data_IF_929664403797
#
_entry.id   IF_929664403797
#
_cell.length_a   1.000
_cell.length_b   1.000
_cell.length_c   1.000
_cell.angle_alpha   90.00
_cell.angle_beta   90.00
_cell.angle_gamma   90.00
#
_symmetry.space_group_name_H-M   'P 1'
#
loop_
_entity.id
_entity.type
_entity.pdbx_description
1 polymer ?
#
# COMPACT_ATOMS: atom_id res chain seq x y z
N UNK A 1 -13.73 12.42 7.77
CA UNK A 1 -12.90 11.12 7.57
C UNK A 1 -12.24 10.18 8.60
N UNK A 2 -12.53 9.11 9.40
CA UNK A 2 -11.62 8.89 10.77
C UNK A 2 -11.20 7.83 10.21
N UNK A 3 -9.76 7.36 10.24
CA UNK A 3 -8.85 6.14 9.53
C UNK A 3 -8.91 5.45 10.97
N UNK A 4 -8.84 4.09 10.98
CA UNK A 4 -8.44 3.46 12.07
C UNK A 4 -7.28 2.96 12.50
N UNK A 5 -7.08 2.73 13.58
CA UNK A 5 -5.18 2.48 14.23
C UNK A 5 -4.85 1.94 12.98
N UNK A 6 -5.15 0.56 12.35
CA UNK A 6 -4.23 -0.24 11.72
C UNK A 6 -4.46 0.71 10.32
N UNK A 7 -5.30 1.41 9.62
CA UNK A 7 -4.87 2.00 8.33
C UNK A 7 -4.07 3.55 8.39
N UNK A 8 -4.28 4.09 9.98
CA UNK A 8 -2.84 5.03 10.27
C UNK A 8 -1.81 4.90 10.27
N UNK A 9 -1.37 3.42 10.90
CA UNK A 9 -0.19 2.60 10.96
C UNK A 9 0.21 2.14 9.38
N UNK A 10 -0.53 1.62 8.93
CA UNK A 10 -0.43 1.54 7.18
C UNK A 10 0.35 2.68 6.32
N UNK A 11 -0.04 3.98 6.78
CA UNK A 11 0.20 4.87 6.33
C UNK A 11 1.35 5.34 6.72
N UNK A 12 1.99 5.63 8.00
CA UNK A 12 2.88 5.39 8.59
C UNK A 12 3.82 4.68 7.83
N UNK A 13 3.70 3.45 7.33
CA UNK A 13 4.62 2.48 7.16
C UNK A 13 4.99 3.52 5.78
N UNK A 14 4.12 3.40 4.91
CA UNK A 14 4.56 4.01 3.68
C UNK A 14 5.29 5.49 3.33
N UNK A 15 5.82 6.05 4.34
CA UNK A 15 6.32 7.16 5.00
C UNK A 15 7.84 7.40 3.60
N UNK A 16 8.20 6.13 4.15
CA UNK A 16 9.62 5.98 3.83
C UNK A 16 10.17 5.72 2.04
N UNK A 17 9.09 4.73 1.76
CA UNK A 17 9.10 4.50 0.14
C UNK A 17 7.17 3.97 0.07
N UNK A 18 7.32 3.52 -1.50
CA UNK A 18 6.11 2.73 -1.72
C UNK A 18 6.44 1.60 -1.08
N UNK A 19 5.12 0.65 -0.78
CA UNK A 19 5.34 -0.62 -0.26
C UNK A 19 4.53 -1.73 -0.91
N UNK A 20 5.38 -2.96 -1.35
CA UNK A 20 4.84 -3.84 -2.20
C UNK A 20 3.58 -4.80 -1.67
N UNK A 21 2.44 -5.25 -1.66
CA UNK A 21 1.51 -5.94 -1.18
C UNK A 21 1.85 -7.15 -0.36
N UNK A 22 3.12 -7.81 -1.02
CA UNK A 22 3.49 -8.63 -0.22
C UNK A 22 4.28 -8.43 1.07
N UNK A 23 5.05 -7.32 1.60
CA UNK A 23 5.41 -6.70 3.03
C UNK A 23 4.03 -6.49 3.57
N UNK A 24 2.89 -5.88 3.47
CA UNK A 24 1.85 -5.95 4.10
C UNK A 24 0.98 -6.82 4.63
N UNK A 25 1.01 -8.32 3.94
CA UNK A 25 0.48 -9.57 4.15
C UNK A 25 1.84 -10.04 4.99
N UNK A 26 3.06 -9.69 5.43
CA UNK A 26 3.78 -10.16 6.07
C UNK A 26 3.71 -9.49 7.43
N UNK A 27 3.54 -8.10 7.19
CA UNK A 27 3.34 -7.46 8.76
C UNK A 27 2.38 -7.83 9.65
N UNK A 28 0.96 -7.94 8.53
CA UNK A 28 -0.15 -9.17 9.33
C UNK A 28 0.26 -10.30 9.50
N UNK A 29 1.08 -11.03 9.01
CA UNK A 29 2.07 -12.54 9.37
C UNK A 29 1.96 -12.36 10.43
N UNK A 30 3.57 -11.27 10.87
CA UNK A 30 3.92 -11.21 11.81
C UNK A 30 3.21 -10.83 13.35
N UNK A 31 2.25 -10.03 13.41
CA UNK A 31 1.15 -9.32 14.24
C UNK A 31 0.39 -10.26 14.81
N UNK A 32 -0.29 -11.47 13.65
CA UNK A 32 -1.71 -12.25 14.02
C UNK A 32 -0.75 -14.03 13.65
N UNK A 33 0.14 -14.27 14.33
CA UNK A 33 1.13 -15.46 13.89
C UNK A 33 -0.05 -16.68 13.90
N UNK A 34 -1.13 -16.69 14.98
CA UNK A 34 -2.23 -17.52 15.11
C UNK A 34 -3.25 -17.50 14.20
N UNK A 35 -3.67 -16.49 13.29
CA UNK A 35 -4.58 -16.72 12.31
C UNK A 35 -3.96 -17.89 11.12
N UNK A 36 -5.53 -17.93 10.15
CA UNK A 36 -5.06 -19.26 9.29
C UNK A 36 -4.54 -18.20 8.26
N UNK A 37 -4.04 -18.88 7.09
CA UNK A 37 -3.64 -18.28 5.75
C UNK A 37 -5.12 -17.30 5.37
N UNK A 38 -6.20 -17.78 5.60
CA UNK A 38 -7.39 -16.99 4.49
C UNK A 38 -7.78 -16.37 5.14
N UNK A 39 -7.48 -16.07 7.22
CA UNK A 39 -7.66 -14.82 8.07
C UNK A 39 -6.69 -13.43 7.86
N UNK A 40 -5.81 -14.31 7.76
CA UNK A 40 -4.86 -13.11 7.20
C UNK A 40 -4.85 -11.77 5.89
N UNK A 41 -4.89 -13.17 4.50
CA UNK A 41 -5.76 -12.51 3.41
C UNK A 41 -6.75 -11.61 3.57
N UNK A 42 -8.02 -11.72 4.05
CA UNK A 42 -9.14 -11.18 4.55
C UNK A 42 -8.47 -9.86 5.28
N UNK A 43 -7.90 -10.03 6.50
CA UNK A 43 -7.20 -9.24 7.27
C UNK A 43 -6.70 -7.62 6.47
N UNK A 44 -5.78 -7.98 5.28
CA UNK A 44 -4.91 -7.41 4.63
C UNK A 44 -5.67 -6.78 3.57
N UNK A 45 -6.54 -7.51 2.85
CA UNK A 45 -7.64 -6.83 1.42
C UNK A 45 -8.57 -6.03 2.73
N UNK A 46 -9.30 -6.07 3.33
CA UNK A 46 -10.05 -5.15 4.60
C UNK A 46 -9.61 -3.63 4.87
N UNK A 47 -8.11 -3.68 5.06
CA UNK A 47 -7.13 -2.75 5.42
C UNK A 47 -6.41 -1.97 4.55
N UNK A 48 -6.44 -2.34 2.98
CA UNK A 48 -6.12 -2.07 2.12
C UNK A 48 -7.50 -1.31 1.39
N UNK A 49 -8.50 -1.95 0.94
CA UNK A 49 -9.27 -1.80 0.61
C UNK A 49 -10.24 -0.51 1.52
N UNK A 50 -10.56 -0.78 2.99
CA UNK A 50 -10.38 0.78 3.83
C UNK A 50 -9.81 1.79 3.59
N UNK A 51 -8.48 1.64 3.74
CA UNK A 51 -8.00 3.07 2.87
C UNK A 51 -7.92 3.67 1.57
N UNK A 52 -7.78 2.50 0.90
CA UNK A 52 -8.36 2.89 -0.79
C UNK A 52 -9.36 3.78 -0.81
N UNK A 53 -10.41 3.12 -0.37
CA UNK A 53 -11.77 3.71 -0.39
C UNK A 53 -11.86 5.35 0.15
N UNK A 54 -11.10 5.28 1.25
CA UNK A 54 -10.71 6.58 2.37
C UNK A 54 -10.12 7.60 1.48
N UNK A 55 -9.55 6.91 0.26
CA UNK A 55 -9.03 7.67 -0.65
C UNK A 55 -7.30 8.15 0.06
N UNK A 56 -6.78 7.77 0.89
CA UNK A 56 -5.55 8.08 1.64
C UNK A 56 -3.98 7.30 0.69
N UNK A 57 -4.56 6.25 0.22
CA UNK A 57 -3.54 5.36 -0.52
C UNK A 57 -3.77 4.77 -1.39
N UNK A 58 -2.64 4.68 -2.38
CA UNK A 58 -3.45 4.44 -3.63
C UNK A 58 -2.31 3.18 -3.99
N UNK A 59 -2.74 2.51 -4.96
CA UNK A 59 -1.98 0.92 -5.65
C UNK A 59 -1.40 1.54 -6.75
N UNK A 60 0.08 1.62 -6.73
CA UNK A 60 0.71 2.09 -8.16
C UNK A 60 1.26 1.28 -9.17
N UNK A 61 0.82 0.90 -10.45
CA UNK A 61 1.55 0.43 -11.33
C UNK A 61 2.72 0.57 -11.50
N UNK A 62 3.91 0.32 -11.72
CA UNK A 62 5.20 0.78 -11.94
C UNK A 62 5.59 -0.03 -13.15
N UNK A 63 5.99 1.03 -14.16
CA UNK A 63 6.75 0.09 -15.24
C UNK A 63 8.37 0.59 -15.71
N UNK A 64 9.19 0.39 -16.04
CA UNK A 64 10.48 0.70 -16.64
C UNK A 64 10.13 1.84 -17.47
N UNK A 65 9.20 2.38 -18.06
CA UNK A 65 9.01 3.68 -18.65
C UNK A 65 8.17 4.50 -18.03
N UNK A 66 8.00 4.40 -16.46
CA UNK A 66 7.91 5.25 -15.84
C UNK A 66 8.27 5.20 -14.75
N UNK A 67 9.43 4.74 -14.61
CA UNK A 67 10.80 5.10 -13.18
C UNK A 67 11.85 5.08 -14.06
N UNK A 68 11.88 5.83 -15.42
CA UNK A 68 12.88 6.10 -15.95
C UNK A 68 14.16 7.11 -14.96
N UNK A 69 15.35 6.94 -14.81
CA UNK A 69 16.35 7.26 -13.88
C UNK A 69 16.00 7.07 -12.30
N UNK A 70 15.10 5.57 -11.99
CA UNK A 70 15.37 5.50 -10.43
C UNK A 70 14.91 6.44 -9.77
N UNK A 71 13.99 7.88 -10.26
CA UNK A 71 13.64 8.59 -9.43
C UNK A 71 12.01 7.92 -9.38
N UNK A 72 11.81 7.71 -8.22
CA UNK A 72 10.19 7.13 -7.63
C UNK A 72 9.25 8.82 -7.77
N UNK A 73 8.47 8.94 -8.89
CA UNK A 73 7.21 10.15 -8.90
C UNK A 73 6.32 9.87 -8.51
N UNK A 74 5.38 9.10 -7.55
CA UNK A 74 4.06 9.06 -7.59
C UNK A 74 3.23 9.42 -8.71
N UNK A 75 3.49 10.68 -8.85
CA UNK A 75 2.78 11.80 -9.58
C UNK A 75 2.90 11.11 -10.82
N UNK A 76 3.68 10.09 -11.42
CA UNK A 76 4.33 9.96 -12.68
C UNK A 76 3.91 8.41 -13.07
N UNK A 77 3.60 7.76 -11.81
CA UNK A 77 2.78 6.02 -11.64
C UNK A 77 1.22 5.97 -12.16
N UNK A 78 0.69 5.01 -12.90
CA UNK A 78 -0.36 4.76 -13.28
C UNK A 78 -1.03 4.28 -12.02
N UNK A 79 -1.50 5.10 -11.18
CA UNK A 79 -2.20 4.62 -10.07
C UNK A 79 -3.89 3.90 -10.55
N UNK A 80 -3.94 2.82 -10.05
CA UNK A 80 -5.59 2.04 -10.46
C UNK A 80 -6.24 2.57 -10.28
N UNK A 81 -7.56 2.19 -10.74
CA UNK A 81 -8.91 2.39 -10.44
C UNK A 81 -9.31 1.60 -9.04
N UNK A 82 -10.36 2.20 -8.35
CA UNK A 82 -10.39 1.36 -7.20
C UNK A 82 -10.87 -0.57 -7.05
N UNK A 83 -11.86 -0.09 -8.46
CA UNK A 83 -12.60 -1.91 -8.98
C UNK A 83 -11.24 -2.95 -9.33
N UNK A 84 -10.41 -2.22 -10.33
CA UNK A 84 -9.20 -2.51 -10.72
C UNK A 84 -7.72 -3.40 -9.56
N UNK A 85 -7.70 -2.24 -8.39
CA UNK A 85 -7.01 -2.66 -7.10
C UNK A 85 -8.23 -3.82 -6.37
N UNK A 86 -9.31 -3.96 -6.25
CA UNK A 86 -9.72 -4.85 -5.37
C UNK A 86 -9.68 -6.33 -6.46
N UNK A 87 -9.79 -6.23 -7.74
CA UNK A 87 -9.61 -7.14 -8.39
C UNK A 87 -8.29 -7.67 -8.21
N UNK A 88 -6.60 -6.93 -8.57
CA UNK A 88 -5.93 -7.29 -8.05
C UNK A 88 -5.43 -8.23 -6.92
N UNK A 89 -6.08 -7.43 -5.74
CA UNK A 89 -6.25 -7.89 -4.19
C UNK A 89 -6.92 -9.13 -4.20
N UNK A 90 -7.91 -9.36 -4.54
CA UNK A 90 -8.30 -10.72 -4.61
C UNK A 90 -7.70 -11.73 -5.01
N UNK A 91 -6.84 -11.59 -5.63
CA UNK A 91 -6.22 -12.92 -6.60
C UNK A 91 -4.77 -13.18 -5.59
N UNK A 92 -4.85 -14.22 -4.59
CA UNK A 92 -3.47 -14.46 -4.03
C UNK A 92 -2.09 -14.03 -3.92
N UNK A 93 -2.03 -14.80 -5.48
CA UNK A 93 -1.07 -14.81 -6.53
C UNK A 93 -0.26 -13.79 -6.87
N UNK A 94 -0.94 -12.57 -6.41
CA UNK A 94 -0.50 -10.96 -6.30
C UNK A 94 0.05 -10.53 -4.99
N UNK A 95 -0.04 -11.37 -4.12
CA UNK A 95 0.61 -10.77 -2.96
C UNK A 95 2.26 -11.87 -2.82
N UNK A 96 2.34 -12.53 -3.60
CA UNK A 96 3.79 -13.36 -3.65
C UNK A 96 5.16 -12.52 -3.63
N UNK A 97 5.61 -12.28 -2.93
CA UNK A 97 7.01 -11.20 -3.03
C UNK A 97 7.95 -11.63 -4.53
N UNK A 98 7.62 -12.89 -4.96
CA UNK A 98 8.26 -13.37 -6.08
C UNK A 98 7.21 -14.33 -7.12
N UNK A 99 6.36 -13.97 -7.61
CA UNK A 99 6.08 -14.08 -8.94
C UNK A 99 7.12 -14.29 -9.83
N UNK A 100 7.99 -15.47 -10.23
CA UNK A 100 8.93 -15.08 -11.60
C UNK A 100 7.74 -14.51 -12.61
N UNK A 101 7.62 -13.02 -12.29
CA UNK A 101 7.16 -12.42 -13.42
C UNK A 101 7.56 -12.93 -15.08
N UNK A 102 6.94 -12.97 -15.18
CA UNK A 102 7.10 -13.15 -16.91
C UNK A 102 8.05 -11.81 -17.54
N UNK A 103 7.87 -10.65 -16.73
CA UNK A 103 7.83 -9.39 -16.98
C UNK A 103 8.92 -8.99 -15.40
N UNK A 104 9.52 -8.96 -15.61
CA UNK A 104 10.37 -8.20 -14.43
C UNK A 104 10.56 -6.60 -14.49
N UNK A 105 9.56 -6.06 -15.61
CA UNK A 105 10.03 -4.56 -15.77
C UNK A 105 8.13 -3.95 -14.86
N UNK A 106 7.59 -4.70 -14.10
CA UNK A 106 6.09 -4.49 -14.46
C UNK A 106 6.14 -4.85 -12.48
N UNK A 107 6.48 -3.46 -11.74
CA UNK A 107 5.78 -3.87 -10.17
C UNK A 107 4.49 -3.00 -9.70
N UNK A 108 4.12 -3.17 -8.35
CA UNK A 108 3.11 -2.79 -7.78
C UNK A 108 3.12 -2.77 -6.50
N UNK A 109 3.00 -1.18 -5.56
CA UNK A 109 3.33 -0.28 -4.87
C UNK A 109 2.33 -0.38 -4.26
N UNK A 110 2.17 0.36 -2.64
CA UNK A 110 1.04 0.98 -2.40
C UNK A 110 1.96 2.50 -2.44
N UNK A 111 1.42 3.46 -2.38
CA UNK A 111 2.09 5.32 -1.91
C UNK A 111 0.51 5.63 -1.47
N UNK A 112 1.13 6.71 -0.35
CA UNK A 112 0.21 7.64 0.07
C UNK A 112 -0.26 8.29 -0.97
N UNK A 113 -1.80 8.87 -0.97
CA UNK A 113 -2.20 9.78 -1.49
C UNK A 113 -1.73 11.12 -1.50
N UNK A 114 -2.11 12.60 -1.95
CA UNK A 114 -2.27 13.69 -1.92
C UNK A 114 -2.80 14.15 -0.05
N UNK A 115 -4.28 13.41 0.19
CA UNK A 115 -4.72 13.43 1.28
C UNK A 115 -3.60 12.57 2.30
N UNK A 116 -3.16 11.54 1.97
CA UNK A 116 -2.76 10.48 3.10
C UNK A 116 -1.70 11.48 3.50
N UNK A 117 -0.42 12.19 2.53
CA UNK A 117 0.67 12.82 2.74
C UNK A 117 0.58 13.88 3.75
N UNK A 118 -1.24 14.82 3.91
CA UNK A 118 -1.69 15.77 4.35
C UNK A 118 -2.03 14.60 5.93
N UNK A 119 -2.11 13.99 6.28
CA UNK A 119 -2.76 13.07 7.26
C UNK A 119 -1.39 12.47 8.21
N UNK A 120 -0.07 12.61 6.79
CA UNK A 120 1.09 12.49 7.22
C UNK A 120 1.51 13.54 8.16
N UNK A 121 1.41 14.22 7.84
CA UNK A 121 2.04 15.96 8.18
C UNK A 121 1.19 16.21 9.08
N UNK A 122 0.28 15.66 9.54
CA UNK A 122 -0.84 15.75 10.95
C UNK A 122 -0.07 15.29 11.64
N UNK A 123 -0.17 13.79 11.29
CA UNK A 123 0.70 13.12 12.40
C UNK A 123 1.92 13.08 13.10
N UNK A 124 2.59 13.63 12.35
CA UNK A 124 3.98 13.91 12.29
C UNK A 124 4.26 15.74 13.00
N UNK A 125 3.46 16.39 13.06
CA UNK A 125 3.21 17.50 12.84
C UNK A 125 3.47 17.53 14.97
N UNK A 126 4.86 17.60 15.42
CA UNK A 126 5.62 17.78 16.45
C UNK A 126 4.63 18.94 16.88
N UNK A 127 3.35 18.72 17.54
CA UNK A 127 3.30 20.28 18.65
C UNK A 127 4.34 20.56 19.13
N UNK A 128 4.69 21.81 18.36
CA UNK A 128 5.52 22.73 18.81
C UNK A 128 5.02 23.87 19.65
N UNK A 129 5.00 22.90 21.26
CA UNK A 129 4.32 23.39 22.30
C UNK A 129 5.65 23.60 23.09
N UNK A 130 5.56 25.35 22.96
CA UNK A 130 6.30 25.72 24.25
C UNK A 130 6.73 25.07 25.55
#
# INVERSE_FOLDING_TARGET
>A
MELTKEERALLVELTDFGMPLSEVITDIHFSHPKASISQKYAMVENLVIGALEKGVICLCKLTLENTKDNVYEVNNSTIMSIDEVTEHIANPLNWEQYQEQLDKSISFELAPTELGEKILDEIFAVKNGN
#
